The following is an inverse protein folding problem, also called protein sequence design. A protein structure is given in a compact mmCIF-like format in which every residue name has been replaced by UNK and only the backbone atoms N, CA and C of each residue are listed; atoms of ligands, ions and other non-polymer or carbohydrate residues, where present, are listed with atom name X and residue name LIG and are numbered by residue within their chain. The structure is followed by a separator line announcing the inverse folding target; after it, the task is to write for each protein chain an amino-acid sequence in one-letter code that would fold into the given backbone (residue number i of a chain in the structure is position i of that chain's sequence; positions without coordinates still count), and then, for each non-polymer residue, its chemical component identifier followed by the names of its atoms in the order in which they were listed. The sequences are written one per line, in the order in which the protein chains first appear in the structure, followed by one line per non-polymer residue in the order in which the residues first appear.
data_IF_134990066061
#
_entry.id   IF_134990066061
#
_cell.length_a   1.000
_cell.length_b   1.000
_cell.length_c   1.000
_cell.angle_alpha   90.00
_cell.angle_beta   90.00
_cell.angle_gamma   90.00
#
_symmetry.space_group_name_H-M   'P 1'
#
loop_
_entity.id
_entity.type
_entity.pdbx_description
1 polymer ?
#
# COMPACT_ATOMS: atom_id res chain seq x y z
N UNK A 1 12.03 13.61 2.49
CA UNK A 1 11.21 14.11 2.79
C UNK A 1 9.94 14.02 1.26
N UNK A 2 8.98 14.01 1.26
CA UNK A 2 8.21 14.06 0.27
C UNK A 2 8.24 15.47 -0.87
N UNK A 3 8.24 15.63 -1.85
CA UNK A 3 8.56 16.77 -2.88
C UNK A 3 7.30 16.61 -3.84
N UNK A 4 6.77 18.08 -3.82
CA UNK A 4 4.94 17.55 -4.43
C UNK A 4 5.65 18.58 -5.35
N UNK A 5 5.40 17.88 -6.77
CA UNK A 5 5.76 18.38 -8.34
C UNK A 5 4.91 19.28 -8.70
N UNK A 6 4.44 20.31 -9.51
CA UNK A 6 3.33 20.77 -10.18
C UNK A 6 3.91 21.19 -11.67
N UNK A 7 2.47 21.31 -12.14
CA UNK A 7 2.78 21.40 -14.11
C UNK A 7 3.71 22.27 -14.42
N UNK A 8 3.72 23.29 -13.42
CA UNK A 8 4.24 24.80 -14.17
C UNK A 8 5.77 24.42 -13.38
N UNK A 9 6.32 23.31 -12.87
CA UNK A 9 7.52 22.87 -12.72
C UNK A 9 8.41 23.52 -11.38
N UNK A 10 7.41 23.67 -10.75
CA UNK A 10 7.67 24.09 -8.79
C UNK A 10 7.67 22.78 -8.34
N UNK A 11 9.04 22.82 -7.87
CA UNK A 11 8.85 21.63 -6.58
C UNK A 11 8.38 22.18 -4.82
N UNK A 12 7.94 21.70 -4.78
CA UNK A 12 7.44 22.35 -3.12
C UNK A 12 7.78 21.36 -2.01
N UNK A 13 8.29 21.56 -1.14
CA UNK A 13 8.74 20.87 0.31
C UNK A 13 7.44 20.45 1.01
N UNK A 14 6.92 19.36 1.13
CA UNK A 14 6.10 19.15 1.92
C UNK A 14 5.54 18.93 3.43
N UNK A 15 7.21 19.51 4.15
CA UNK A 15 7.06 20.13 5.47
C UNK A 15 7.07 21.31 5.72
N UNK A 16 6.92 22.56 4.53
CA UNK A 16 6.50 23.52 4.78
C UNK A 16 5.64 23.74 4.56
N UNK A 17 4.54 22.85 4.39
CA UNK A 17 2.88 23.09 4.11
C UNK A 17 2.46 22.90 4.73
N UNK A 18 2.18 23.97 5.68
CA UNK A 18 0.90 24.25 6.83
C UNK A 18 -0.54 24.05 6.60
N UNK A 19 -0.95 24.42 5.32
CA UNK A 19 -2.25 23.87 5.19
C UNK A 19 -2.22 24.14 3.57
N UNK A 20 -3.09 23.32 2.51
CA UNK A 20 -3.48 23.40 1.23
C UNK A 20 -4.95 23.37 1.16
N UNK A 21 -5.75 23.86 0.11
CA UNK A 21 -6.42 24.14 -0.75
C UNK A 21 -7.29 23.90 -2.13
N UNK A 22 -7.88 23.20 -2.29
CA UNK A 22 -8.28 23.22 -3.86
C UNK A 22 -8.94 24.32 -4.42
N UNK A 23 -8.78 24.80 -5.40
CA UNK A 23 -9.61 26.06 -5.88
C UNK A 23 -10.37 25.46 -6.85
N UNK A 24 -11.41 26.14 -7.02
CA UNK A 24 -12.63 26.10 -7.99
C UNK A 24 -12.01 25.99 -9.76
N UNK A 25 -10.73 26.75 -9.98
CA UNK A 25 -9.96 26.35 -11.17
C UNK A 25 -9.53 25.11 -11.44
N UNK A 26 -9.13 24.07 -10.23
CA UNK A 26 -8.65 23.05 -10.54
C UNK A 26 -6.99 23.10 -9.84
N UNK A 27 -6.39 24.67 -9.64
CA UNK A 27 -5.37 24.50 -9.09
C UNK A 27 -5.28 24.54 -7.35
N UNK A 28 -4.24 23.99 -6.81
CA UNK A 28 -3.78 24.04 -5.39
C UNK A 28 -3.28 25.10 -5.07
N UNK A 29 -4.17 25.49 -4.11
CA UNK A 29 -2.85 26.75 -2.80
C UNK A 29 -2.23 26.25 -2.15
N UNK A 30 -1.31 26.14 -1.81
CA UNK A 30 -0.42 26.43 -0.68
C UNK A 30 0.16 26.79 0.33
N UNK A 31 -0.39 26.94 1.42
CA UNK A 31 0.12 28.30 2.64
C UNK A 31 1.41 27.32 2.98
N UNK A 32 2.37 28.41 2.89
CA UNK A 32 3.83 27.45 3.54
C UNK A 32 4.14 28.40 4.93
N UNK A 33 4.99 27.76 5.75
CA UNK A 33 5.69 28.02 7.31
C UNK A 33 5.99 29.04 7.42
N UNK A 34 6.83 29.51 5.83
CA UNK A 34 7.15 31.18 5.45
C UNK A 34 6.15 32.18 5.53
N UNK A 35 5.05 32.01 5.84
CA UNK A 35 3.80 33.18 5.84
C UNK A 35 3.81 33.12 3.93
N UNK A 36 4.37 32.42 3.34
CA UNK A 36 3.95 32.81 2.20
C UNK A 36 3.04 31.69 1.34
N UNK A 37 2.80 32.44 0.02
CA UNK A 37 1.51 31.53 -0.76
C UNK A 37 1.77 30.99 -2.03
N UNK A 38 1.74 29.86 -2.59
CA UNK A 38 2.03 28.94 -4.06
C UNK A 38 0.91 28.80 -4.39
N UNK A 39 0.52 28.84 -5.86
CA UNK A 39 -0.17 28.26 -5.92
C UNK A 39 0.36 27.33 -7.74
N UNK A 40 -0.45 26.29 -8.00
CA UNK A 40 -0.13 25.18 -9.09
C UNK A 40 -1.07 24.40 -9.35
N UNK A 41 -1.05 23.17 -10.16
CA UNK A 41 -1.43 22.16 -10.73
C UNK A 41 -0.45 21.13 -10.13
N UNK A 42 -1.07 20.05 -8.87
CA UNK A 42 -0.25 18.86 -8.83
C UNK A 42 -0.24 18.15 -9.90
N UNK A 43 0.64 17.20 -9.75
CA UNK A 43 1.23 15.75 -10.97
C UNK A 43 0.22 14.90 -9.72
N UNK A 44 -0.38 15.02 -8.20
CA UNK A 44 -0.45 13.66 -7.72
C UNK A 44 -1.78 13.87 -7.30
N UNK A 45 -3.03 13.06 -7.56
CA UNK A 45 -4.30 12.92 -7.80
C UNK A 45 -4.94 13.08 -6.26
N UNK A 46 -4.42 12.42 -5.05
CA UNK A 46 -4.15 13.04 -3.59
C UNK A 46 -3.09 13.80 -2.75
N UNK A 47 -3.88 14.41 -2.66
CA UNK A 47 -2.25 15.52 -2.01
C UNK A 47 -2.20 15.25 -0.74
N UNK A 48 -2.90 14.20 0.17
CA UNK A 48 -2.90 13.96 1.78
C UNK A 48 -1.68 12.99 1.66
N UNK A 49 -1.77 11.86 0.92
CA UNK A 49 -0.48 11.09 0.81
C UNK A 49 0.70 11.59 0.91
N UNK A 50 1.17 12.87 0.77
CA UNK A 50 2.15 13.63 0.87
C UNK A 50 2.86 14.01 2.11
N UNK A 51 1.35 13.60 3.31
CA UNK A 51 1.48 14.11 4.01
C UNK A 51 1.71 13.05 5.16
N UNK A 52 1.42 11.91 5.07
CA UNK A 52 1.35 11.05 5.48
C UNK A 52 2.48 10.16 6.31
N UNK A 53 3.05 10.26 7.30
CA UNK A 53 4.35 9.73 8.22
C UNK A 53 4.73 8.44 7.41
N UNK A 54 5.75 8.41 7.02
CA UNK A 54 6.52 7.29 6.72
C UNK A 54 7.46 6.77 7.68
N UNK A 55 7.81 5.76 8.22
CA UNK A 55 8.60 5.16 9.12
C UNK A 55 9.29 4.08 8.89
N UNK A 56 10.68 4.17 8.81
CA UNK A 56 10.84 2.64 8.62
C UNK A 56 10.54 1.56 9.39
N UNK A 57 10.45 0.38 8.34
CA UNK A 57 10.15 -0.75 8.97
C UNK A 57 11.38 -1.31 10.00
N UNK A 58 11.07 -2.43 10.93
CA UNK A 58 11.62 -3.10 11.92
C UNK A 58 12.52 -4.54 10.38
N UNK A 59 13.56 -4.72 10.40
CA UNK A 59 14.42 -5.39 9.58
C UNK A 59 13.58 -7.28 10.20
N UNK A 60 13.20 -7.75 8.59
CA UNK A 60 12.79 -9.35 8.89
C UNK A 60 11.25 -9.35 8.81
N UNK A 61 10.36 -8.71 8.34
CA UNK A 61 8.81 -8.25 8.35
C UNK A 61 8.91 -8.88 6.19
N UNK A 62 8.11 -9.80 5.97
CA UNK A 62 7.84 -10.51 4.77
C UNK A 62 6.51 -10.69 4.49
N UNK A 63 6.24 -9.68 3.31
CA UNK A 63 4.51 -9.99 2.96
C UNK A 63 4.95 -11.38 1.81
N UNK A 64 3.99 -12.10 1.89
CA UNK A 64 3.51 -13.04 0.96
C UNK A 64 2.38 -12.72 0.71
N UNK A 65 2.48 -12.51 -1.41
CA UNK A 65 1.73 -12.43 -2.51
C UNK A 65 1.27 -13.35 -3.14
N UNK A 66 -0.11 -14.02 -2.90
CA UNK A 66 -0.58 -15.11 -3.36
C UNK A 66 -1.31 -14.48 -4.86
N UNK A 67 -1.21 -15.63 -6.40
CA UNK A 67 -1.82 -15.23 -7.02
C UNK A 67 -2.40 -16.78 -7.59
N UNK A 68 -3.46 -17.23 -8.05
CA UNK A 68 -4.06 -18.31 -8.68
C UNK A 68 -4.18 -17.67 -10.03
N UNK A 69 -3.09 -18.58 -11.25
CA UNK A 69 -3.12 -18.74 -12.61
C UNK A 69 -4.33 -19.52 -13.09
N UNK A 70 -4.44 -19.03 -14.28
CA UNK A 70 -5.64 -19.62 -15.25
C UNK A 70 -5.90 -21.01 -15.31
N UNK A 71 -4.59 -22.01 -15.33
CA UNK A 71 -4.19 -23.30 -15.01
C UNK A 71 -4.52 -23.77 -13.79
N UNK A 72 -4.77 -22.77 -12.48
CA UNK A 72 -5.30 -23.23 -11.52
C UNK A 72 -3.86 -23.64 -10.66
N UNK A 73 -3.14 -23.06 -11.17
CA UNK A 73 -1.59 -23.36 -10.13
C UNK A 73 -1.41 -22.14 -9.46
N UNK A 74 -1.30 -22.17 -8.05
CA UNK A 74 -0.58 -20.74 -7.17
C UNK A 74 0.64 -20.77 -7.73
N UNK A 75 0.77 -19.31 -7.32
CA UNK A 75 2.38 -18.75 -7.04
C UNK A 75 2.27 -17.40 -5.65
N UNK A 76 3.61 -18.00 -5.60
CA UNK A 76 3.82 -17.38 -4.08
C UNK A 76 5.08 -16.16 -4.47
N UNK A 77 4.72 -14.93 -4.14
CA UNK A 77 5.88 -14.07 -3.87
C UNK A 77 6.09 -13.13 -3.11
N UNK A 78 7.02 -13.47 -2.25
CA UNK A 78 7.37 -13.36 -1.38
C UNK A 78 8.40 -11.26 -1.73
N UNK A 79 8.15 -10.27 -0.34
CA UNK A 79 8.62 -9.29 -0.26
C UNK A 79 8.55 -8.57 0.93
N UNK A 80 10.10 -7.87 1.03
CA UNK A 80 10.22 -7.43 2.12
C UNK A 80 9.51 -5.83 2.65
N UNK A 81 9.08 -5.65 3.48
CA UNK A 81 8.53 -4.77 3.98
C UNK A 81 9.49 -3.78 4.84
N UNK A 82 9.53 -2.30 3.59
CA UNK A 82 11.29 -1.73 3.69
C UNK A 82 10.84 -0.27 5.02
N UNK A 83 9.33 -0.15 4.55
CA UNK A 83 8.78 0.95 5.72
C UNK A 83 7.04 1.03 5.97
N UNK A 84 6.57 1.81 6.96
CA UNK A 84 4.99 1.71 7.10
C UNK A 84 4.60 3.01 7.11
N UNK A 85 3.22 3.26 6.38
CA UNK A 85 2.31 4.30 6.03
C UNK A 85 1.70 4.39 7.25
N UNK A 86 1.71 5.60 8.08
CA UNK A 86 0.77 5.80 9.28
C UNK A 86 -0.35 6.50 9.45
N UNK A 87 -1.25 5.55 8.36
CA UNK A 87 -2.65 6.00 7.77
C UNK A 87 -2.99 6.35 9.28
N UNK A 88 -4.45 7.54 9.17
CA UNK A 88 -6.01 7.34 10.24
C UNK A 88 -6.15 5.66 10.39
N UNK A 89 -6.76 5.40 9.28
CA UNK A 89 -7.12 3.88 9.28
C UNK A 89 -6.22 2.98 9.59
N UNK A 90 -5.04 2.70 9.24
CA UNK A 90 -3.85 1.84 9.51
C UNK A 90 -3.23 1.86 9.39
N UNK A 91 -1.81 1.43 9.88
CA UNK A 91 -0.50 1.16 8.98
C UNK A 91 -0.78 0.21 7.92
N UNK A 92 -0.03 0.96 6.64
CA UNK A 92 0.21 0.40 5.74
C UNK A 92 1.27 -0.07 5.56
N UNK A 93 1.67 -1.47 4.86
CA UNK A 93 3.38 -1.73 4.78
C UNK A 93 3.79 -1.07 3.18
N UNK A 94 5.21 -0.69 3.22
CA UNK A 94 5.63 -0.26 2.29
C UNK A 94 6.91 -1.47 1.69
N UNK A 95 6.43 -2.11 0.46
CA UNK A 95 7.40 -2.87 -0.16
C UNK A 95 8.72 -2.64 -1.03
N UNK A 96 9.59 -3.63 -0.82
CA UNK A 96 10.87 -3.46 -1.75
C UNK A 96 10.51 -3.64 -2.86
N UNK A 97 10.89 -3.07 -4.44
CA UNK A 97 10.50 -2.87 -5.50
C UNK A 97 9.74 -2.22 -6.03
N UNK A 98 9.40 -2.41 -7.44
CA UNK A 98 8.02 -2.08 -8.16
C UNK A 98 6.82 -3.59 -8.03
N UNK A 99 5.77 -3.61 -8.07
CA UNK A 99 5.28 -4.96 -8.75
C UNK A 99 3.70 -4.50 -8.64
N UNK A 100 2.84 -5.28 -9.33
CA UNK A 100 1.64 -5.29 -9.57
C UNK A 100 0.61 -5.63 -8.90
N UNK A 101 0.82 -6.30 -8.19
CA UNK A 101 -0.34 -6.90 -7.06
C UNK A 101 -0.16 -6.01 -5.56
N UNK A 102 -1.00 -4.93 -5.57
CA UNK A 102 -1.11 -4.37 -4.16
C UNK A 102 -1.80 -5.03 -2.89
N UNK A 103 -2.59 -6.23 -2.77
CA UNK A 103 -2.53 -6.68 -2.18
C UNK A 103 -2.36 -8.03 -1.89
N UNK A 104 -0.75 -7.62 -0.52
CA UNK A 104 -0.74 -9.68 0.00
C UNK A 104 -1.28 -9.85 1.12
N UNK A 105 -1.46 -10.98 0.94
CA UNK A 105 -2.43 -12.02 1.91
C UNK A 105 -1.87 -12.48 3.18
N UNK A 106 -0.44 -12.46 3.41
CA UNK A 106 -0.33 -12.73 4.97
C UNK A 106 0.80 -12.06 5.17
N UNK A 107 1.33 -11.77 6.34
CA UNK A 107 2.37 -11.37 7.05
C UNK A 107 3.02 -12.47 7.57
N UNK A 108 4.70 -12.19 7.77
CA UNK A 108 5.47 -13.20 8.31
C UNK A 108 6.43 -11.78 9.22
N UNK A 109 6.45 -12.13 10.51
CA UNK A 109 6.78 -11.08 11.55
C UNK A 109 8.32 -11.45 11.50
N UNK A 110 9.17 -10.46 12.24
CA UNK A 110 10.79 -11.00 12.40
C UNK A 110 10.92 -12.17 13.38
N UNK A 111 9.89 -12.57 14.13
CA UNK A 111 10.01 -13.62 14.70
C UNK A 111 9.38 -14.49 14.20
N UNK A 112 9.43 -14.60 13.00
CA UNK A 112 8.58 -15.94 12.47
C UNK A 112 7.00 -16.64 12.38
N UNK A 113 6.31 -15.46 13.10
CA UNK A 113 5.01 -15.50 13.72
C UNK A 113 4.12 -15.00 12.24
N UNK A 114 3.11 -15.71 11.30
CA UNK A 114 2.28 -15.39 10.45
C UNK A 114 1.13 -14.70 10.42
N UNK A 115 0.45 -13.97 10.36
CA UNK A 115 -0.30 -13.70 10.44
C UNK A 115 -1.35 -13.00 9.26
N UNK A 116 -2.75 -12.31 8.93
CA UNK A 116 -3.66 -12.05 7.66
C UNK A 116 -4.34 -10.99 8.33
N UNK A 117 -4.89 -10.37 7.54
CA UNK A 117 -5.29 -8.41 7.59
C UNK A 117 -6.76 -8.88 8.54
N UNK A 118 -7.36 -10.07 8.34
CA UNK A 118 -8.30 -10.65 9.64
C UNK A 118 -8.35 -10.96 11.09
N UNK A 119 -6.42 -10.67 11.35
CA UNK A 119 -5.73 -11.15 12.48
C UNK A 119 -6.04 -12.82 13.12
N UNK A 120 -6.29 -13.41 11.89
CA UNK A 120 -5.87 -14.82 11.83
C UNK A 120 -4.49 -15.23 11.83
N UNK A 121 -3.81 -16.09 13.22
CA UNK A 121 -2.36 -16.65 12.95
C UNK A 121 -2.12 -18.05 12.71
N UNK A 122 -1.27 -18.25 12.12
CA UNK A 122 -0.50 -19.48 11.68
C UNK A 122 0.50 -19.86 12.15
N UNK A 123 0.70 -20.98 11.83
CA UNK A 123 2.05 -21.65 13.17
C UNK A 123 2.82 -22.07 11.57
N UNK A 124 2.39 -22.07 10.46
CA UNK A 124 3.35 -22.17 9.03
C UNK A 124 3.01 -21.40 7.71
N UNK A 125 3.94 -20.93 7.32
CA UNK A 125 3.25 -20.55 5.77
C UNK A 125 2.71 -21.84 4.47
N UNK A 126 2.65 -22.60 5.06
CA UNK A 126 2.36 -23.87 4.42
C UNK A 126 1.32 -24.23 4.81
N UNK A 127 1.08 -23.69 6.18
CA UNK A 127 -0.27 -23.99 6.78
C UNK A 127 -1.51 -23.23 5.89
N UNK A 128 -1.05 -21.78 5.97
CA UNK A 128 -1.61 -21.08 5.20
C UNK A 128 -1.79 -20.95 3.83
N UNK A 129 -0.80 -21.52 3.29
CA UNK A 129 -1.01 -21.70 1.94
C UNK A 129 -2.23 -22.83 1.61
N UNK A 130 -2.19 -24.10 2.39
CA UNK A 130 -3.54 -25.15 2.24
C UNK A 130 -4.59 -24.68 2.16
N UNK A 131 -4.54 -23.55 3.45
CA UNK A 131 -6.27 -22.86 3.76
C UNK A 131 -6.66 -22.00 2.43
N UNK A 132 -5.43 -20.89 2.14
CA UNK A 132 -5.82 -20.26 1.33
C UNK A 132 -6.44 -21.02 0.02
N UNK A 133 -5.63 -22.26 -0.51
CA UNK A 133 -5.37 -23.05 -1.92
C UNK A 133 -6.74 -23.38 -1.96
N UNK A 134 -6.99 -23.92 -0.42
CA UNK A 134 -9.04 -24.49 0.10
C UNK A 134 -9.93 -23.57 -0.32
N UNK A 135 -9.80 -22.25 0.20
CA UNK A 135 -10.76 -21.65 -0.26
C UNK A 135 -11.22 -20.89 -1.27
N UNK A 136 -10.10 -20.16 -1.99
CA UNK A 136 -9.55 -19.74 -3.50
C UNK A 136 -10.26 -20.89 -4.60
N UNK A 137 -9.83 -22.20 -4.35
CA UNK A 137 -10.57 -23.20 -5.26
C UNK A 137 -12.22 -23.71 -5.54
N UNK A 138 -12.68 -23.16 -3.89
CA UNK A 138 -13.84 -23.42 -3.26
C UNK A 138 -15.07 -22.20 -4.05
N UNK A 139 -14.11 -20.95 -3.99
CA UNK A 139 -14.55 -19.56 -5.15
C UNK A 139 -14.34 -19.57 -6.42
N UNK A 140 -13.46 -20.33 -6.66
CA UNK A 140 -13.59 -20.59 -8.29
C UNK A 140 -14.52 -21.54 -8.51
N UNK A 141 -14.68 -22.74 -7.99
CA UNK A 141 -16.07 -23.61 -8.17
C UNK A 141 -17.20 -23.48 -8.65
N UNK A 142 -17.42 -22.39 -6.82
CA UNK A 142 -18.77 -21.71 -7.38
C UNK A 142 -19.19 -20.69 -8.50
N UNK A 143 -18.03 -20.25 -8.55
CA UNK A 143 -18.09 -19.08 -9.78
C UNK A 143 -18.30 -20.13 -11.22
N UNK A 144 -17.65 -20.84 -11.55
CA UNK A 144 -18.04 -21.84 -12.74
C UNK A 144 -19.39 -22.08 -12.66
N UNK A 145 -20.17 -22.73 -11.53
CA UNK A 145 -20.99 -23.02 -11.22
C UNK A 145 -22.24 -22.24 -11.35
N UNK A 146 -21.93 -20.87 -10.76
CA UNK A 146 -23.03 -19.67 -11.60
C UNK A 146 -22.80 -19.74 -13.09
N UNK A 147 -21.98 -19.71 -13.51
CA UNK A 147 -21.91 -19.48 -15.28
C UNK A 147 -22.76 -20.27 -15.86
N UNK A 148 -22.53 -21.68 -15.43
CA UNK A 148 -23.48 -22.96 -16.30
C UNK A 148 -24.67 -23.09 -16.34
#
# INVERSE_FOLDING_TARGET
MPTIATKEGLNINSEHVVQFATLRNGQTRFLLSTGGELTGETYSDDLADFFVPVIPANPGFVAVFAERWEDGQFTYKHRSVIAWRLCPAGNYPIFEGYGDADDYQVMIDPAGGIFDSDHNVYATVDEWKTEYEAEQNEIAAARIAKAA
#
